data_IF_486241857685
#
_entry.id   IF_486241857685
#
_cell.length_a   1.000
_cell.length_b   1.000
_cell.length_c   1.000
_cell.angle_alpha   90.00
_cell.angle_beta   90.00
_cell.angle_gamma   90.00
#
_symmetry.space_group_name_H-M   'P 1'
#
loop_
_entity.id
_entity.type
_entity.pdbx_description
1 polymer ?
#
# COMPACT_ATOMS: atom_id res chain seq x y z
N UNK A 1 37.87 17.06 -27.19
CA UNK A 1 37.18 15.94 -28.89
C UNK A 1 36.15 15.99 -28.10
N UNK A 2 35.14 16.82 -29.11
CA UNK A 2 33.59 16.73 -29.30
C UNK A 2 32.87 17.06 -27.92
N UNK A 3 32.06 18.00 -27.83
CA UNK A 3 30.45 18.47 -27.49
C UNK A 3 29.80 18.25 -27.64
N UNK A 4 28.60 18.01 -26.89
CA UNK A 4 27.22 17.45 -27.60
C UNK A 4 25.90 17.86 -26.58
N UNK A 5 25.52 18.79 -26.18
CA UNK A 5 24.75 19.67 -25.55
C UNK A 5 23.68 19.73 -27.10
N UNK A 6 22.50 18.94 -27.38
CA UNK A 6 21.67 19.43 -28.58
C UNK A 6 20.25 19.50 -27.99
N UNK A 7 19.59 20.19 -27.53
CA UNK A 7 18.08 20.97 -27.26
C UNK A 7 17.41 21.05 -28.53
N UNK A 8 16.50 20.21 -28.96
CA UNK A 8 15.68 20.20 -29.84
C UNK A 8 14.65 20.59 -29.58
N UNK A 9 14.07 22.53 -29.39
CA UNK A 9 12.69 22.69 -29.09
C UNK A 9 12.10 22.87 -30.20
N UNK A 10 10.39 22.09 -30.19
CA UNK A 10 9.95 22.71 -30.59
C UNK A 10 8.85 23.18 -30.29
N UNK A 11 8.38 24.37 -30.44
CA UNK A 11 7.26 25.38 -29.65
C UNK A 11 5.77 24.87 -29.88
N UNK A 12 5.33 25.08 -29.10
CA UNK A 12 3.84 25.65 -28.98
C UNK A 12 2.67 25.83 -29.67
N UNK A 13 1.30 25.17 -29.10
CA UNK A 13 -0.03 25.80 -29.14
C UNK A 13 -0.39 24.46 -28.92
N UNK A 14 -2.07 24.49 -27.82
CA UNK A 14 -2.90 25.36 -27.29
C UNK A 14 -3.15 24.59 -26.57
N UNK A 15 -3.61 25.02 -24.88
CA UNK A 15 -3.94 24.85 -23.99
C UNK A 15 -5.86 24.63 -23.64
N UNK A 16 -5.92 23.59 -22.40
CA UNK A 16 -7.09 23.94 -21.59
C UNK A 16 -6.86 23.55 -20.69
N UNK A 17 -6.49 23.53 -19.60
CA UNK A 17 -6.94 24.00 -17.58
C UNK A 17 -7.04 22.68 -17.22
N UNK A 18 -6.39 22.62 -15.69
CA UNK A 18 -6.11 23.66 -14.57
C UNK A 18 -5.22 23.84 -13.74
N UNK A 19 -4.61 24.55 -13.30
CA UNK A 19 -3.43 24.51 -12.08
C UNK A 19 -3.94 23.78 -11.02
N UNK A 20 -3.11 23.26 -10.22
CA UNK A 20 -1.71 24.05 -9.68
C UNK A 20 -1.07 23.47 -8.53
N UNK A 21 -0.42 22.66 -8.19
CA UNK A 21 1.23 23.06 -8.01
C UNK A 21 2.05 22.27 -8.20
N UNK A 22 3.18 23.11 -9.14
CA UNK A 22 4.52 21.81 -8.98
C UNK A 22 5.60 22.47 -8.20
N UNK A 23 5.94 21.03 -7.41
CA UNK A 23 7.54 21.22 -6.45
C UNK A 23 7.88 20.42 -7.14
N UNK A 24 9.16 20.33 -7.78
CA UNK A 24 10.26 19.09 -8.16
C UNK A 24 10.98 19.50 -7.61
N UNK A 25 10.94 18.26 -6.52
CA UNK A 25 12.61 17.90 -6.10
C UNK A 25 12.69 16.76 -5.43
N UNK A 26 13.48 16.34 -5.74
CA UNK A 26 13.68 14.44 -4.50
C UNK A 26 13.83 13.12 -5.43
N UNK A 27 14.73 13.03 -6.78
CA UNK A 27 15.20 11.97 -6.67
C UNK A 27 15.65 11.03 -5.69
N UNK A 28 14.79 10.67 -4.73
CA UNK A 28 15.12 9.36 -3.43
C UNK A 28 14.64 8.14 -4.00
N UNK A 29 15.39 7.25 -4.27
CA UNK A 29 15.30 5.74 -4.86
C UNK A 29 14.51 5.56 -3.43
N UNK A 30 12.90 5.33 -3.72
CA UNK A 30 12.23 4.63 -3.13
C UNK A 30 11.65 3.50 -3.85
N UNK A 31 11.58 2.14 -3.58
CA UNK A 31 11.17 1.56 -4.20
C UNK A 31 9.86 1.93 -4.38
N UNK A 32 9.34 2.08 -5.33
CA UNK A 32 7.97 2.14 -5.85
C UNK A 32 7.01 1.05 -5.26
N UNK A 33 6.37 1.06 -4.04
CA UNK A 33 5.64 0.48 -4.08
C UNK A 33 4.82 0.11 -5.42
N UNK A 34 4.65 -1.53 -5.87
CA UNK A 34 3.79 -1.23 -6.71
C UNK A 34 2.40 -0.90 -6.91
N UNK A 35 2.20 -0.02 -7.89
CA UNK A 35 0.80 0.77 -8.08
C UNK A 35 0.19 -0.67 -7.68
N UNK A 36 -0.71 -0.77 -6.63
CA UNK A 36 -1.38 -1.98 -6.55
C UNK A 36 -2.99 -1.01 -7.33
N UNK A 37 -3.29 -2.02 -8.02
CA UNK A 37 -5.03 -1.79 -8.70
C UNK A 37 -6.01 -1.27 -7.10
N UNK A 38 -7.52 -1.08 -7.21
CA UNK A 38 -7.87 -1.07 -6.28
C UNK A 38 -8.13 -2.53 -5.47
N UNK A 39 -7.72 -2.65 -4.15
CA UNK A 39 -8.21 -4.50 -3.87
C UNK A 39 -9.24 -4.49 -4.09
N UNK A 40 -9.61 -6.04 -4.17
CA UNK A 40 -11.17 -6.35 -4.54
C UNK A 40 -11.62 -6.54 -3.00
N UNK A 41 -12.66 -5.41 -2.86
CA UNK A 41 -13.26 -5.55 -1.70
C UNK A 41 -13.62 -7.06 -0.96
N UNK A 42 -13.66 -7.37 0.21
CA UNK A 42 -14.56 -8.52 1.04
C UNK A 42 -15.67 -7.54 1.60
N UNK A 43 -16.53 -8.30 2.08
CA UNK A 43 -18.07 -7.24 3.01
C UNK A 43 -17.79 -8.25 3.99
N UNK A 44 -18.22 -7.57 5.79
CA UNK A 44 -18.03 -8.38 6.97
C UNK A 44 -16.83 -8.39 7.35
N UNK A 45 -16.85 -9.25 8.05
CA UNK A 45 -15.94 -9.21 9.07
C UNK A 45 -14.05 -10.11 8.99
N UNK A 46 -13.24 -9.78 9.04
CA UNK A 46 -11.93 -10.66 8.60
C UNK A 46 -11.40 -10.18 9.90
N UNK A 47 -11.11 -11.71 10.89
CA UNK A 47 -10.25 -12.13 12.23
C UNK A 47 -9.03 -12.44 11.52
N UNK A 48 -8.12 -12.03 12.09
CA UNK A 48 -6.65 -12.43 12.30
C UNK A 48 -6.08 -12.27 13.53
N UNK A 49 -4.69 -13.02 13.73
CA UNK A 49 -3.94 -13.62 14.69
C UNK A 49 -2.29 -13.72 14.07
N UNK A 50 -1.62 -13.16 14.85
CA UNK A 50 -0.10 -13.02 14.22
C UNK A 50 1.10 -12.20 15.02
N UNK A 51 2.34 -12.51 14.47
CA UNK A 51 3.47 -11.57 15.05
C UNK A 51 2.83 -10.62 15.65
N UNK A 52 3.44 -9.97 17.32
CA UNK A 52 3.45 -8.85 17.62
C UNK A 52 4.10 -7.95 16.55
N UNK A 53 5.82 -8.68 16.20
CA UNK A 53 6.35 -7.83 15.60
C UNK A 53 6.05 -7.31 14.43
N UNK A 54 4.98 -7.56 13.68
CA UNK A 54 4.12 -7.13 12.26
C UNK A 54 2.70 -6.46 12.94
N UNK A 55 2.70 -6.17 13.77
CA UNK A 55 1.55 -5.10 14.12
C UNK A 55 1.14 -3.81 13.39
N UNK A 56 2.33 -2.98 13.22
CA UNK A 56 2.04 -1.73 12.88
C UNK A 56 2.31 -1.98 11.53
N UNK A 57 2.47 -2.59 11.00
CA UNK A 57 2.12 -2.71 9.31
C UNK A 57 1.04 -2.98 8.79
N UNK A 58 0.76 -4.25 10.04
CA UNK A 58 -0.82 -4.97 9.91
C UNK A 58 -1.97 -3.46 9.95
N UNK A 59 -1.50 -3.05 11.21
CA UNK A 59 -2.28 -1.59 11.60
C UNK A 59 -2.54 -0.75 10.40
N UNK A 60 -1.60 -0.15 9.49
CA UNK A 60 -1.20 0.51 8.83
C UNK A 60 -2.42 -0.15 6.97
N UNK A 61 -1.80 -1.42 6.95
CA UNK A 61 -2.71 -1.57 6.01
C UNK A 61 -4.20 -1.87 6.38
N UNK A 62 -4.63 -2.77 7.60
CA UNK A 62 -5.60 -2.10 7.48
C UNK A 62 -6.61 -0.58 7.53
N UNK A 63 -5.80 0.06 7.74
CA UNK A 63 -6.33 1.26 7.51
C UNK A 63 -6.49 1.67 5.96
N UNK A 64 -5.97 1.70 4.86
CA UNK A 64 -5.65 1.52 3.71
C UNK A 64 -6.66 0.70 3.21
N UNK A 65 -6.81 -0.49 4.16
CA UNK A 65 -7.99 -1.63 3.43
C UNK A 65 -9.38 -0.66 3.69
N UNK A 66 -9.70 -0.49 4.65
CA UNK A 66 -10.50 0.31 5.64
C UNK A 66 -11.58 1.50 4.75
N UNK A 67 -10.17 2.38 4.01
CA UNK A 67 -10.65 3.70 3.29
C UNK A 67 -10.94 2.99 1.66
N UNK A 68 -10.23 1.90 1.48
CA UNK A 68 -10.62 1.57 -0.03
C UNK A 68 -11.70 0.29 0.19
N UNK A 69 -12.32 -0.17 1.28
CA UNK A 69 -13.30 -1.11 1.25
C UNK A 69 -14.38 -0.83 2.31
N UNK A 70 -14.96 -0.05 2.11
CA UNK A 70 -16.10 1.00 3.40
C UNK A 70 -17.31 -0.44 4.13
N UNK A 71 -17.02 -1.51 4.14
CA UNK A 71 -18.28 -2.76 4.03
C UNK A 71 -17.01 -3.71 4.83
N UNK A 72 -15.73 -3.66 5.17
CA UNK A 72 -15.06 -4.62 5.63
C UNK A 72 -14.72 -3.69 6.93
N UNK A 73 -14.56 -5.06 7.94
CA UNK A 73 -13.96 -4.91 9.30
C UNK A 73 -12.78 -5.87 9.23
N UNK A 74 -11.72 -5.07 9.69
CA UNK A 74 -10.70 -5.97 9.86
C UNK A 74 -10.41 -6.12 11.50
N UNK A 75 -10.29 -7.38 12.32
CA UNK A 75 -9.59 -7.47 13.57
C UNK A 75 -8.57 -8.00 13.90
N UNK A 76 -7.43 -7.73 13.56
CA UNK A 76 -6.18 -8.06 14.54
C UNK A 76 -5.85 -8.44 15.68
N UNK A 77 -5.00 -9.52 16.24
CA UNK A 77 -4.65 -9.88 17.69
C UNK A 77 -3.56 -10.36 17.50
N UNK A 78 -2.53 -9.66 18.05
CA UNK A 78 -1.21 -9.52 18.25
C UNK A 78 -0.67 -10.90 19.34
N UNK A 79 -0.87 -11.99 19.28
CA UNK A 79 -0.30 -13.31 20.13
C UNK A 79 0.65 -13.89 19.83
N UNK A 80 1.79 -13.33 18.82
CA UNK A 80 2.84 -14.23 18.66
C UNK A 80 2.46 -14.83 17.44
N UNK A 81 3.76 -15.28 16.24
CA UNK A 81 3.74 -16.06 15.03
C UNK A 81 3.10 -17.55 15.48
N UNK A 82 3.57 -18.28 16.67
CA UNK A 82 2.96 -19.67 16.50
C UNK A 82 1.59 -19.78 17.20
N UNK A 83 1.45 -18.80 17.50
CA UNK A 83 -0.46 -18.61 18.10
C UNK A 83 -1.16 -18.66 16.74
N UNK A 84 -0.87 -17.31 15.78
CA UNK A 84 -1.48 -17.36 14.96
C UNK A 84 -1.35 -18.25 13.93
N UNK A 85 -0.34 -19.40 13.04
CA UNK A 85 -0.23 -20.05 12.62
C UNK A 85 -1.16 -21.37 13.13
N UNK A 86 -0.79 -21.60 14.51
CA UNK A 86 -2.64 -22.36 15.32
C UNK A 86 -3.53 -22.13 14.85
N UNK A 87 -4.07 -20.75 15.26
CA UNK A 87 -5.60 -20.23 15.21
C UNK A 87 -5.94 -20.31 13.25
N UNK A 88 -5.22 -20.38 12.80
CA UNK A 88 -4.92 -20.28 10.91
C UNK A 88 -5.55 -21.87 10.14
N UNK A 89 -4.41 -22.45 11.04
CA UNK A 89 -4.49 -24.10 10.39
C UNK A 89 -6.05 -24.32 11.36
N UNK A 90 -6.16 -24.17 12.37
CA UNK A 90 -7.44 -24.31 13.30
C UNK A 90 -8.69 -23.98 12.66
N UNK A 91 -8.88 -22.90 11.58
CA UNK A 91 -9.72 -22.69 11.38
C UNK A 91 -10.47 -21.43 11.71
N UNK A 92 -9.82 -20.73 13.12
CA UNK A 92 -10.09 -20.03 13.97
C UNK A 92 -10.01 -18.37 13.60
N UNK A 93 -9.23 -18.27 12.55
CA UNK A 93 -9.41 -16.58 12.01
C UNK A 93 -9.12 -17.23 10.56
N UNK A 94 -9.16 -15.83 9.85
CA UNK A 94 -9.61 -16.04 8.21
C UNK A 94 -7.90 -16.14 7.50
N UNK A 95 -7.13 -14.87 7.90
CA UNK A 95 -5.70 -15.27 7.94
C UNK A 95 -4.71 -14.62 9.56
N UNK A 96 -3.24 -15.03 9.07
CA UNK A 96 -2.16 -15.52 10.02
C UNK A 96 -0.59 -14.53 9.93
N UNK A 97 -0.56 -13.65 10.39
CA UNK A 97 0.76 -13.13 10.53
C UNK A 97 2.19 -13.70 10.92
N UNK A 98 2.82 -14.40 10.72
CA UNK A 98 4.48 -15.09 10.92
C UNK A 98 5.11 -14.08 10.29
N UNK A 99 6.25 -13.68 11.53
CA UNK A 99 7.92 -13.52 11.18
C UNK A 99 7.91 -15.07 11.34
#
# INVERSE_FOLDING_TARGET
MLAGCSSSKKADKKASGSTGTANSAGSSGGSSAPAGGAPTCSSGTLNAEGSTAQTNAIKAWISAYDKACSGATVNYNPTGSGAGVTAFTGNQVDFAGSD
#
